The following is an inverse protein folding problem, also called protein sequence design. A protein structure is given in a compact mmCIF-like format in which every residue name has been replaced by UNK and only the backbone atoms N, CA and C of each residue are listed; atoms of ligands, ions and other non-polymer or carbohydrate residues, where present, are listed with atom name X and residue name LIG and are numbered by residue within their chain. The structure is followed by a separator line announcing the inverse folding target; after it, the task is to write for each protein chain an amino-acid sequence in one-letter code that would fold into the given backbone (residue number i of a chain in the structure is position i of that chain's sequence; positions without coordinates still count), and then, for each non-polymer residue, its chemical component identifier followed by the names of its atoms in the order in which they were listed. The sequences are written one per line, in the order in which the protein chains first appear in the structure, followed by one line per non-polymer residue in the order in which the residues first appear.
data_IF_084640519562
#
_entry.id   IF_084640519562
#
_cell.length_a   1.000
_cell.length_b   1.000
_cell.length_c   1.000
_cell.angle_alpha   90.00
_cell.angle_beta   90.00
_cell.angle_gamma   90.00
#
_symmetry.space_group_name_H-M   'P 1'
#
loop_
_entity.id
_entity.type
_entity.pdbx_description
1 polymer ?
#
# COMPACT_ATOMS: atom_id res chain seq x y z
N UNK A 1 -72.37 -20.35 25.12
CA UNK A 1 -72.22 -18.91 25.08
C UNK A 1 -70.76 -18.67 24.65
N UNK A 2 -70.62 -17.76 23.62
CA UNK A 2 -69.24 -17.04 24.01
C UNK A 2 -67.81 -17.90 23.72
N UNK A 3 -67.27 -16.99 22.63
CA UNK A 3 -66.63 -16.10 21.50
C UNK A 3 -65.91 -16.42 20.71
N UNK A 4 -65.86 -16.47 19.32
CA UNK A 4 -65.36 -14.98 18.65
C UNK A 4 -63.55 -14.79 18.59
N UNK A 5 -63.22 -15.18 17.30
CA UNK A 5 -62.06 -14.71 16.34
C UNK A 5 -60.74 -14.09 16.83
N UNK A 6 -59.91 -14.42 16.46
CA UNK A 6 -59.02 -13.78 15.51
C UNK A 6 -58.08 -14.93 14.46
N UNK A 7 -58.74 -14.57 13.50
CA UNK A 7 -58.40 -14.84 11.76
C UNK A 7 -58.01 -13.78 11.79
N UNK A 8 -56.51 -12.96 11.93
CA UNK A 8 -56.36 -11.81 11.61
C UNK A 8 -55.92 -12.14 10.01
N UNK A 9 -56.65 -11.37 9.31
CA UNK A 9 -56.41 -11.43 7.36
C UNK A 9 -55.57 -9.99 7.70
N UNK A 10 -54.03 -10.59 7.67
CA UNK A 10 -52.97 -9.55 7.69
C UNK A 10 -53.20 -9.47 5.54
N UNK A 11 -53.36 -8.55 5.47
CA UNK A 11 -53.51 -7.95 4.02
C UNK A 11 -52.33 -8.28 3.11
N UNK A 12 -52.67 -8.97 1.92
CA UNK A 12 -51.42 -9.24 1.00
C UNK A 12 -50.45 -8.51 0.73
N UNK A 13 -51.07 -7.15 0.81
CA UNK A 13 -50.47 -5.73 0.26
C UNK A 13 -49.66 -5.01 1.50
N UNK A 14 -49.19 -6.06 2.80
CA UNK A 14 -49.11 -5.77 4.26
C UNK A 14 -47.67 -6.62 3.60
N UNK A 15 -48.05 -7.75 3.88
CA UNK A 15 -46.82 -8.49 3.56
C UNK A 15 -46.04 -8.48 2.42
N UNK A 16 -46.54 -7.89 1.09
CA UNK A 16 -45.18 -7.74 0.43
C UNK A 16 -45.19 -6.34 0.28
N UNK A 17 -45.34 -5.81 1.00
CA UNK A 17 -45.27 -4.16 1.56
C UNK A 17 -43.54 -4.39 2.73
N UNK A 18 -43.73 -5.35 3.03
CA UNK A 18 -42.85 -6.08 4.59
C UNK A 18 -41.81 -6.30 3.45
N UNK A 19 -41.86 -7.25 2.84
CA UNK A 19 -40.70 -8.26 1.96
C UNK A 19 -40.28 -6.92 1.42
N UNK A 20 -41.01 -6.13 0.51
CA UNK A 20 -40.13 -4.86 -0.29
C UNK A 20 -39.27 -4.14 0.91
N UNK A 21 -39.70 -4.06 2.18
CA UNK A 21 -39.28 -2.70 3.05
C UNK A 21 -37.88 -3.70 3.00
N UNK A 22 -38.08 -4.95 3.35
CA UNK A 22 -37.27 -6.32 4.24
C UNK A 22 -35.76 -6.47 2.81
N UNK A 23 -35.96 -6.34 1.90
CA UNK A 23 -35.21 -5.64 1.08
C UNK A 23 -34.56 -4.81 0.46
N UNK A 24 -35.22 -3.46 0.72
CA UNK A 24 -35.04 -2.44 0.52
C UNK A 24 -33.72 -1.57 1.88
N UNK A 25 -34.09 -2.43 2.96
CA UNK A 25 -32.46 -2.63 3.72
C UNK A 25 -31.30 -3.38 3.85
N UNK A 26 -31.21 -3.77 3.06
CA UNK A 26 -30.11 -4.95 2.91
C UNK A 26 -28.65 -4.21 1.46
N UNK A 27 -28.69 -3.35 1.30
CA UNK A 27 -28.09 -3.11 0.43
C UNK A 27 -26.52 -2.04 1.51
N UNK A 28 -25.73 -3.51 1.85
CA UNK A 28 -24.66 -3.17 2.09
C UNK A 28 -23.26 -2.69 1.65
N UNK A 29 -22.90 -1.68 1.85
CA UNK A 29 -22.25 -0.77 0.86
C UNK A 29 -21.26 -1.59 0.07
N UNK A 30 -20.96 -2.00 -1.20
CA UNK A 30 -19.80 -3.06 -1.29
C UNK A 30 -18.52 -2.13 -1.12
N UNK A 31 -17.83 -2.67 -0.12
CA UNK A 31 -16.24 -2.35 0.62
C UNK A 31 -15.62 -1.80 -1.60
N UNK A 32 -15.35 -0.91 -0.93
CA UNK A 32 -14.31 0.02 -2.38
C UNK A 32 -13.22 -0.79 -2.60
N UNK A 33 -12.26 -1.49 -1.82
CA UNK A 33 -11.25 -2.57 -1.85
C UNK A 33 -11.91 -4.02 -1.18
N UNK A 34 -12.07 -4.68 -2.30
CA UNK A 34 -12.00 -6.39 -2.09
C UNK A 34 -11.61 -6.62 -0.59
N UNK A 35 -11.95 -7.56 -0.14
CA UNK A 35 -10.86 -8.53 1.09
C UNK A 35 -9.53 -9.21 0.56
N UNK A 36 -10.16 -9.78 -0.65
CA UNK A 36 -9.05 -10.39 -1.33
C UNK A 36 -7.88 -9.53 -1.73
N UNK A 37 -8.22 -8.64 -2.18
CA UNK A 37 -7.21 -7.34 -2.60
C UNK A 37 -6.34 -6.67 -1.05
N UNK A 38 -7.05 -6.53 -0.42
CA UNK A 38 -6.38 -6.29 1.06
C UNK A 38 -5.37 -6.91 1.92
N UNK A 39 -5.81 -8.58 1.58
CA UNK A 39 -5.04 -9.82 1.64
C UNK A 39 -3.52 -9.29 1.09
N UNK A 40 -3.81 -9.39 -0.27
CA UNK A 40 -2.81 -9.03 -1.23
C UNK A 40 -1.79 -8.25 -1.03
N UNK A 41 -2.30 -6.94 -0.50
CA UNK A 41 -1.83 -6.03 -0.21
C UNK A 41 -0.54 -6.26 1.12
N UNK A 42 -1.45 -6.99 1.71
CA UNK A 42 -0.50 -7.41 2.96
C UNK A 42 0.59 -8.01 3.01
N UNK A 43 0.62 -9.09 2.06
CA UNK A 43 1.40 -9.93 1.85
C UNK A 43 2.18 -9.47 1.07
N UNK A 44 2.14 -8.30 0.17
CA UNK A 44 3.27 -7.84 -0.52
C UNK A 44 3.57 -6.20 -0.01
N UNK A 45 3.68 -6.57 1.02
CA UNK A 45 3.85 -4.96 2.34
C UNK A 45 5.02 -6.37 3.17
N UNK A 46 4.42 -7.46 3.76
CA UNK A 46 5.35 -8.27 4.24
C UNK A 46 6.58 -8.44 3.63
N UNK A 47 6.37 -8.75 2.15
CA UNK A 47 7.31 -9.27 1.32
C UNK A 47 8.47 -8.01 1.33
N UNK A 48 7.77 -6.44 1.02
CA UNK A 48 8.83 -5.60 1.04
C UNK A 48 9.07 -5.47 2.60
N UNK A 49 8.46 -5.44 3.61
CA UNK A 49 8.67 -5.09 4.81
C UNK A 49 10.23 -6.31 4.88
N UNK A 50 10.03 -7.77 4.59
CA UNK A 50 11.02 -8.82 5.11
C UNK A 50 12.33 -8.43 4.07
N UNK A 51 12.30 -8.18 2.87
CA UNK A 51 13.07 -7.68 1.76
C UNK A 51 14.13 -7.08 1.67
N UNK A 52 13.44 -5.56 2.53
CA UNK A 52 13.96 -4.27 2.15
C UNK A 52 15.14 -4.34 3.05
N UNK A 53 15.14 -5.11 4.01
CA UNK A 53 16.28 -5.06 5.37
C UNK A 53 17.67 -5.48 4.65
N UNK A 54 17.73 -6.78 4.31
CA UNK A 54 18.96 -7.84 3.16
C UNK A 54 18.53 -7.44 2.37
N UNK A 55 17.66 -7.35 1.69
CA UNK A 55 17.36 -7.11 0.04
C UNK A 55 18.18 -5.95 -0.56
N UNK A 56 17.79 -4.71 -0.19
CA UNK A 56 18.26 -3.38 -0.07
C UNK A 56 20.06 -3.77 -0.35
N UNK A 57 20.18 -4.02 1.49
CA UNK A 57 21.92 -4.23 1.42
C UNK A 57 22.76 -4.75 0.04
N UNK A 58 21.97 -6.39 -0.35
CA UNK A 58 22.68 -6.63 -1.06
C UNK A 58 22.80 -5.78 -2.56
N UNK A 59 21.41 -5.37 -2.71
CA UNK A 59 20.98 -3.95 -3.84
C UNK A 59 21.79 -3.17 -4.06
N UNK A 60 22.40 -2.49 -2.95
CA UNK A 60 23.14 -1.27 -2.79
C UNK A 60 24.83 -1.80 -3.07
N UNK A 61 25.11 -3.22 -2.73
CA UNK A 61 26.03 -3.67 -3.04
C UNK A 61 26.66 -4.05 -4.62
N UNK A 62 25.46 -4.18 -5.08
CA UNK A 62 25.14 -4.28 -6.31
C UNK A 62 25.18 -3.15 -7.41
N UNK A 63 24.40 -1.80 -6.77
CA UNK A 63 24.83 -0.93 -7.48
C UNK A 63 26.02 -0.17 -7.40
N UNK A 64 26.94 -0.04 -6.18
CA UNK A 64 28.00 0.67 -6.22
C UNK A 64 29.01 -0.35 -7.24
N UNK A 65 29.18 -1.56 -7.40
CA UNK A 65 29.81 -2.05 -8.43
C UNK A 65 29.45 -1.84 -9.86
N UNK A 66 28.02 -1.63 -10.43
CA UNK A 66 27.93 -2.21 -11.90
C UNK A 66 27.93 -0.28 -12.20
N UNK A 67 27.38 0.63 -11.16
CA UNK A 67 27.09 2.23 -11.35
C UNK A 67 28.73 2.89 -12.37
N UNK A 68 29.54 1.95 -12.58
CA UNK A 68 30.75 2.72 -13.41
C UNK A 68 31.20 1.92 -14.57
N UNK A 69 30.36 0.76 -14.59
CA UNK A 69 30.42 -0.05 -15.90
C UNK A 69 29.54 0.12 -16.74
N UNK A 70 28.43 0.91 -16.05
CA UNK A 70 27.09 0.96 -17.13
C UNK A 70 26.73 1.90 -17.90
N UNK A 71 25.89 2.03 -19.16
CA UNK A 71 25.13 2.89 -20.01
C UNK A 71 24.56 4.17 -18.94
N UNK A 72 24.66 5.55 -19.58
CA UNK A 72 24.48 6.84 -18.91
C UNK A 72 23.31 6.74 -18.51
N UNK A 73 21.73 5.27 -18.65
CA UNK A 73 20.69 5.38 -18.74
C UNK A 73 20.71 4.61 -17.33
N UNK A 74 21.05 3.46 -17.34
CA UNK A 74 21.57 2.92 -16.20
C UNK A 74 22.23 3.10 -14.85
N UNK A 75 23.11 4.32 -15.14
CA UNK A 75 23.59 4.79 -14.11
C UNK A 75 22.88 6.29 -13.68
N UNK A 76 22.16 6.50 -14.31
CA UNK A 76 20.92 7.35 -13.36
C UNK A 76 20.10 6.22 -12.34
N UNK A 77 20.01 5.36 -12.61
CA UNK A 77 18.95 4.28 -11.94
C UNK A 77 19.95 3.63 -10.79
N UNK A 78 21.20 3.49 -10.59
CA UNK A 78 22.21 3.13 -10.05
C UNK A 78 22.10 4.19 -9.00
N UNK A 79 22.58 5.26 -9.39
CA UNK A 79 22.45 6.77 -8.78
C UNK A 79 21.37 7.04 -7.72
N UNK A 80 19.97 6.54 -8.33
CA UNK A 80 19.17 7.15 -7.39
C UNK A 80 18.61 5.71 -6.10
N UNK A 81 18.41 4.58 -6.77
CA UNK A 81 18.56 3.19 -5.76
C UNK A 81 20.14 3.43 -4.18
N UNK A 82 20.81 3.72 -4.39
CA UNK A 82 22.18 4.31 -4.19
C UNK A 82 21.34 5.67 -3.15
N UNK A 83 21.15 6.27 -3.15
CA UNK A 83 20.55 7.76 -2.82
C UNK A 83 19.53 7.10 -1.43
N UNK A 84 18.37 6.27 -2.31
CA UNK A 84 16.98 5.73 -1.35
C UNK A 84 17.85 4.72 -0.41
N UNK A 85 18.68 4.19 -0.48
CA UNK A 85 19.06 3.02 0.30
C UNK A 85 19.76 3.97 1.34
N UNK A 86 20.38 5.27 1.29
CA UNK A 86 21.06 5.53 2.41
C UNK A 86 19.90 6.73 3.38
N UNK A 87 19.08 7.03 2.34
CA UNK A 87 17.64 8.38 3.16
C UNK A 87 17.14 7.10 3.90
N UNK A 88 17.04 5.36 3.31
CA UNK A 88 15.96 4.94 4.16
C UNK A 88 16.55 4.04 4.82
N UNK A 89 18.08 4.36 4.80
CA UNK A 89 19.00 3.65 6.17
C UNK A 89 19.02 4.94 7.23
N UNK A 90 19.04 5.96 7.03
CA UNK A 90 18.92 7.22 7.92
C UNK A 90 18.01 7.38 8.80
N UNK A 91 16.35 6.96 7.86
CA UNK A 91 14.79 7.10 8.39
C UNK A 91 15.08 6.11 9.47
N UNK A 92 15.09 4.95 8.94
CA UNK A 92 15.24 3.48 10.40
C UNK A 92 16.33 4.20 11.15
N UNK A 93 17.10 4.55 11.02
CA UNK A 93 17.95 4.71 12.09
C UNK A 93 17.62 5.73 13.19
N UNK A 94 16.89 6.74 12.31
CA UNK A 94 16.05 7.88 13.41
C UNK A 94 14.58 7.08 13.91
N UNK A 95 14.04 6.75 12.70
CA UNK A 95 12.71 5.98 12.93
C UNK A 95 12.68 4.98 14.13
N UNK A 96 13.53 4.28 14.54
CA UNK A 96 13.57 3.13 15.90
C UNK A 96 13.55 3.64 16.85
N UNK A 97 14.70 4.55 16.68
CA UNK A 97 14.91 5.06 18.61
C UNK A 97 13.48 6.47 18.81
N UNK A 98 13.08 6.72 17.75
CA UNK A 98 11.94 7.72 17.99
C UNK A 98 10.47 6.97 18.52
N UNK A 99 10.49 5.33 17.84
CA UNK A 99 9.34 4.77 18.27
C UNK A 99 9.45 4.91 19.98
N UNK A 100 10.58 5.05 20.40
CA UNK A 100 10.76 4.72 22.02
C UNK A 100 9.58 6.27 22.61
N UNK A 101 9.25 7.14 21.49
CA UNK A 101 8.59 8.51 22.10
C UNK A 101 7.17 8.09 21.23
N UNK A 102 6.80 7.19 20.83
CA UNK A 102 5.39 7.19 19.99
C UNK A 102 5.45 8.00 19.09
N UNK A 103 6.58 8.80 18.50
CA UNK A 103 6.46 9.95 17.82
C UNK A 103 7.11 8.98 16.71
N UNK A 104 7.72 7.95 16.52
CA UNK A 104 8.22 7.37 15.42
C UNK A 104 7.30 6.33 14.50
N UNK A 105 5.76 6.19 14.55
CA UNK A 105 5.00 5.41 14.02
C UNK A 105 4.82 6.22 12.76
N UNK A 106 4.53 8.27 12.63
CA UNK A 106 3.96 8.89 12.10
C UNK A 106 5.20 8.63 10.88
N UNK A 107 6.60 8.75 11.13
CA UNK A 107 7.74 8.98 10.85
C UNK A 107 8.15 8.28 9.93
N UNK A 108 7.55 6.70 10.53
CA UNK A 108 8.19 5.24 9.55
C UNK A 108 7.22 4.86 8.19
N UNK A 109 5.78 5.12 8.92
CA UNK A 109 4.61 5.45 7.80
C UNK A 109 5.06 6.41 6.29
N UNK A 110 5.41 7.46 7.04
CA UNK A 110 5.67 8.47 5.95
C UNK A 110 6.78 7.91 5.14
N UNK A 111 7.98 7.51 5.80
CA UNK A 111 9.47 7.10 5.31
C UNK A 111 8.68 5.39 4.52
N UNK A 112 7.60 4.69 4.80
CA UNK A 112 7.06 3.22 4.18
C UNK A 112 6.31 3.74 2.88
N UNK A 113 5.55 4.82 3.05
CA UNK A 113 4.82 5.97 2.04
C UNK A 113 6.18 5.95 0.73
N UNK A 114 6.68 6.76 1.14
CA UNK A 114 7.64 7.68 0.41
C UNK A 114 8.50 6.90 -0.03
N UNK A 115 8.99 5.87 0.18
CA UNK A 115 10.21 4.32 -0.48
C UNK A 115 9.23 3.64 -1.40
N UNK A 116 7.93 3.46 -1.17
CA UNK A 116 7.05 2.90 -2.19
C UNK A 116 6.73 3.90 -3.34
N UNK A 117 6.46 4.78 -3.30
CA UNK A 117 6.48 5.68 -5.00
C UNK A 117 8.10 5.66 -5.28
N UNK A 118 8.41 5.49 -5.41
CA UNK A 118 10.38 5.46 -5.28
C UNK A 118 10.66 4.52 -5.73
N UNK A 119 10.48 3.00 -5.24
CA UNK A 119 10.39 2.20 -5.51
C UNK A 119 9.57 1.63 -7.23
N UNK A 120 7.98 2.03 -7.04
CA UNK A 120 7.37 2.37 -8.13
C UNK A 120 7.45 2.87 -9.92
N UNK A 121 8.11 4.17 -9.09
CA UNK A 121 8.91 5.36 -10.42
C UNK A 121 9.83 4.56 -10.77
N UNK A 122 10.93 3.72 -9.98
CA UNK A 122 11.78 3.69 -10.83
C UNK A 122 11.67 2.60 -11.72
N UNK A 123 10.76 1.48 -11.05
CA UNK A 123 10.61 0.09 -11.96
C UNK A 123 9.43 0.60 -13.24
N UNK A 124 8.86 1.73 -13.19
CA UNK A 124 8.28 2.45 -14.35
C UNK A 124 9.16 2.75 -15.54
N UNK A 125 10.09 3.25 -14.70
CA UNK A 125 11.37 4.25 -15.79
C UNK A 125 12.33 3.01 -16.37
N UNK A 126 12.44 2.01 -15.57
CA UNK A 126 13.36 1.09 -16.32
C UNK A 126 12.33 0.39 -17.17
N UNK A 127 11.26 0.03 -17.24
CA UNK A 127 10.21 -1.12 -18.27
C UNK A 127 10.06 0.02 -19.17
N UNK A 128 9.80 1.57 -19.18
CA UNK A 128 10.04 2.47 -20.36
C UNK A 128 11.29 2.57 -20.82
N UNK A 129 12.51 1.83 -20.48
CA UNK A 129 14.08 2.08 -20.79
C UNK A 129 14.10 3.99 -21.11
N UNK A 130 13.42 4.42 -20.36
CA UNK A 130 13.57 5.97 -19.84
C UNK A 130 14.73 6.21 -19.12
N UNK A 131 15.61 7.10 -19.01
CA UNK A 131 16.85 7.61 -17.62
C UNK A 131 15.70 8.18 -16.45
N UNK A 132 15.98 8.40 -15.46
CA UNK A 132 15.35 8.80 -14.03
C UNK A 132 15.53 10.62 -14.67
N UNK A 133 14.86 11.08 -14.49
CA UNK A 133 15.00 12.75 -14.99
C UNK A 133 15.45 13.25 -14.00
N UNK A 134 15.74 13.08 -12.70
CA UNK A 134 16.72 14.04 -11.32
C UNK A 134 17.05 12.71 -10.85
N UNK A 135 18.03 12.39 -10.82
CA UNK A 135 18.37 10.60 -9.90
C UNK A 135 19.07 11.57 -8.68
N UNK A 136 18.77 13.25 -8.33
CA UNK A 136 19.69 13.77 -7.33
C UNK A 136 18.14 14.02 -7.11
N UNK A 137 16.97 14.24 -6.67
CA UNK A 137 15.97 14.28 -5.87
C UNK A 137 16.16 13.84 -4.72
N UNK A 138 14.83 14.25 -3.99
CA UNK A 138 14.79 14.54 -2.29
C UNK A 138 13.45 13.36 -2.25
N UNK A 139 12.71 13.59 -2.95
CA UNK A 139 11.37 13.87 -2.81
C UNK A 139 10.91 12.49 -4.16
N UNK A 140 10.63 12.99 -5.32
CA UNK A 140 10.38 11.96 -6.24
C UNK A 140 10.98 11.53 -7.48
N UNK A 141 12.10 11.84 -7.67
CA UNK A 141 12.65 11.47 -9.07
C UNK A 141 11.63 12.26 -10.38
#
# INVERSE_FOLDING_TARGET
MAGATNGRSQSPTILVATEAAMTLTSETPRPIVSDNALAVIVYVLYCVGYFTGISALIGVIIAHVKVHDTDPVLRSHYQFQIRTFWIGLLYLAIGIPLCMVLIGIPVLAWWLLWSLIRIIKGIISVNEYKPIANPRSWLFG
#
